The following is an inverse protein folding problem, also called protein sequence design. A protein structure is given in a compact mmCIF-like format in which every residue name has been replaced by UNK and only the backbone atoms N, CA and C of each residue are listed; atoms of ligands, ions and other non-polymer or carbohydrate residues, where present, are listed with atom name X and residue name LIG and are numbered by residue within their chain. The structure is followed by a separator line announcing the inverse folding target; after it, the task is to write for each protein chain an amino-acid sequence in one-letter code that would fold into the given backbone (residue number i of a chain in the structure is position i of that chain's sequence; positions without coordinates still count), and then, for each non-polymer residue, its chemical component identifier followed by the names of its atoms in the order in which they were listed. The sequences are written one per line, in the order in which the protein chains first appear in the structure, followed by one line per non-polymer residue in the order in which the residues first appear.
data_IF_996920834259
#
_entry.id   IF_996920834259
#
_cell.length_a   1.000
_cell.length_b   1.000
_cell.length_c   1.000
_cell.angle_alpha   90.00
_cell.angle_beta   90.00
_cell.angle_gamma   90.00
#
_symmetry.space_group_name_H-M   'P 1'
#
loop_
_entity.id
_entity.type
_entity.pdbx_description
1 polymer ?
#
# COMPACT_ATOMS: atom_id res chain seq x y z
N UNK A 1 1.53 0.15 6.15
CA UNK A 1 0.85 1.33 4.80
C UNK A 1 0.40 0.28 3.87
N UNK A 2 -0.81 1.02 3.35
CA UNK A 2 -1.59 0.08 2.07
C UNK A 2 -1.70 1.11 1.31
N UNK A 3 -2.09 1.03 -0.09
CA UNK A 3 -2.06 1.87 -0.67
C UNK A 3 -1.84 0.91 -2.35
N UNK A 4 -2.51 1.34 -3.41
CA UNK A 4 -2.36 0.38 -4.89
C UNK A 4 -0.38 0.75 -5.65
N UNK A 5 -0.14 0.20 -6.51
CA UNK A 5 1.02 0.10 -6.85
C UNK A 5 1.01 1.72 -7.52
N UNK A 6 2.22 2.05 -7.09
CA UNK A 6 2.73 4.00 -7.54
C UNK A 6 1.81 4.59 -6.51
N UNK A 7 1.31 4.53 -5.19
CA UNK A 7 0.48 5.65 -4.47
C UNK A 7 1.88 6.05 -3.38
N UNK A 8 2.84 5.91 -3.77
CA UNK A 8 3.83 6.62 -3.18
C UNK A 8 4.51 6.23 -1.73
N UNK A 9 4.25 4.74 -1.47
CA UNK A 9 3.92 3.84 -0.06
C UNK A 9 5.25 3.65 0.36
N UNK A 10 6.62 3.41 -0.90
CA UNK A 10 8.29 3.57 -0.46
C UNK A 10 8.61 4.89 -0.02
N UNK A 11 8.12 5.84 -0.88
CA UNK A 11 8.81 7.41 -0.47
C UNK A 11 7.93 7.88 0.93
N UNK A 12 6.63 7.62 1.24
CA UNK A 12 6.06 7.77 2.60
C UNK A 12 7.02 7.17 3.82
N UNK A 13 7.41 5.61 3.55
CA UNK A 13 7.97 5.35 4.83
C UNK A 13 9.32 6.19 4.84
N UNK A 14 10.07 6.59 3.83
CA UNK A 14 11.33 7.18 3.58
C UNK A 14 10.91 8.58 4.64
N UNK A 15 10.03 8.77 4.18
CA UNK A 15 9.47 10.39 4.75
C UNK A 15 9.05 10.10 6.52
N UNK A 16 8.16 9.38 6.75
CA UNK A 16 8.29 8.63 8.06
C UNK A 16 9.44 8.42 8.90
N UNK A 17 10.19 7.73 8.62
CA UNK A 17 11.61 7.69 9.08
C UNK A 17 12.73 8.85 9.34
N UNK A 18 12.66 9.85 8.45
CA UNK A 18 13.52 10.81 8.04
C UNK A 18 12.87 11.69 8.70
N UNK A 19 12.04 12.52 8.60
CA UNK A 19 10.82 13.55 8.78
C UNK A 19 10.28 13.80 10.02
N UNK A 20 10.01 12.37 10.48
CA UNK A 20 8.99 11.63 12.00
C UNK A 20 9.87 11.11 13.19
N UNK A 21 10.43 11.97 13.63
CA UNK A 21 11.07 11.37 15.04
C UNK A 21 10.66 10.34 15.77
N UNK A 22 9.16 9.88 15.59
CA UNK A 22 8.58 8.91 16.49
C UNK A 22 9.12 7.27 15.41
N UNK A 23 9.28 7.42 14.44
CA UNK A 23 10.02 6.21 13.14
C UNK A 23 11.03 6.12 12.85
N UNK A 24 12.11 7.14 13.18
CA UNK A 24 13.57 7.15 13.28
C UNK A 24 14.11 6.01 13.56
N UNK A 25 13.93 4.72 14.43
CA UNK A 25 14.34 3.73 15.09
C UNK A 25 13.69 2.37 14.06
N UNK A 26 11.99 2.61 13.62
CA UNK A 26 11.45 2.24 12.99
C UNK A 26 12.34 1.20 11.81
N UNK A 27 11.79 -0.01 11.55
CA UNK A 27 12.39 -1.15 10.61
C UNK A 27 11.93 -1.56 8.88
N UNK A 28 12.15 -0.41 8.04
CA UNK A 28 12.01 -0.73 6.74
C UNK A 28 11.35 -2.20 6.44
N UNK A 29 10.31 -3.18 6.44
CA UNK A 29 10.28 -4.41 5.92
C UNK A 29 9.60 -4.05 4.36
N UNK A 30 10.16 -4.66 3.55
CA UNK A 30 8.94 -4.89 2.26
C UNK A 30 8.53 -6.22 2.20
N UNK A 31 8.07 -6.31 0.70
CA UNK A 31 7.21 -7.44 0.85
C UNK A 31 7.83 -8.51 0.09
N UNK A 32 8.83 -8.32 -0.68
CA UNK A 32 9.83 -8.96 -1.25
C UNK A 32 10.73 -9.62 -0.20
N UNK A 33 10.97 -9.43 1.12
CA UNK A 33 11.95 -9.76 2.09
C UNK A 33 11.02 -10.75 2.78
N UNK A 34 9.75 -11.04 3.23
CA UNK A 34 8.89 -12.10 2.88
C UNK A 34 8.86 -12.89 1.66
N UNK A 35 9.11 -12.59 0.67
CA UNK A 35 9.37 -13.78 -0.28
C UNK A 35 10.91 -14.25 -0.44
N UNK A 36 11.62 -14.19 -0.05
CA UNK A 36 13.04 -14.52 0.18
C UNK A 36 13.32 -14.88 1.32
N UNK A 37 12.40 -14.84 2.22
CA UNK A 37 13.14 -15.89 3.25
C UNK A 37 13.72 -14.47 4.39
N UNK A 38 14.13 -13.64 4.20
CA UNK A 38 14.76 -12.64 4.56
C UNK A 38 14.04 -12.15 5.59
N UNK A 39 12.46 -12.16 5.61
CA UNK A 39 11.92 -11.80 6.91
C UNK A 39 10.66 -12.78 6.92
N UNK A 40 10.40 -13.05 8.55
CA UNK A 40 9.68 -14.85 8.57
C UNK A 40 8.25 -13.67 9.22
N UNK A 41 8.24 -12.89 10.15
CA UNK A 41 7.25 -12.31 10.61
C UNK A 41 7.58 -10.88 11.29
N UNK A 42 6.34 -9.92 11.22
CA UNK A 42 6.09 -8.59 11.70
C UNK A 42 6.93 -8.57 12.89
N UNK A 43 7.47 -7.44 13.57
CA UNK A 43 8.06 -6.98 14.44
C UNK A 43 7.34 -5.78 14.70
N UNK A 44 6.98 -5.48 16.69
CA UNK A 44 6.51 -3.99 17.27
C UNK A 44 7.78 -3.15 16.58
N UNK A 45 7.25 -2.00 15.90
CA UNK A 45 8.28 -1.34 15.61
C UNK A 45 7.98 -1.21 13.73
N UNK A 46 8.14 -2.06 13.21
CA UNK A 46 8.30 -2.59 12.14
C UNK A 46 7.58 -1.35 11.20
N UNK A 47 8.19 -0.97 9.72
CA UNK A 47 7.04 -0.35 9.20
C UNK A 47 7.00 -1.09 7.53
N UNK A 48 6.29 -1.41 7.85
CA UNK A 48 5.80 -2.37 6.38
C UNK A 48 4.35 -1.55 5.32
N UNK A 49 4.65 -1.98 4.12
CA UNK A 49 3.63 -1.68 3.37
C UNK A 49 2.95 -2.92 2.33
N UNK A 50 1.94 -2.87 1.98
CA UNK A 50 1.33 -3.87 1.19
C UNK A 50 0.34 -3.15 -0.28
N UNK A 51 1.08 -3.72 -0.96
CA UNK A 51 0.47 -2.99 -2.58
C UNK A 51 -0.85 -3.93 -2.69
N UNK A 52 -1.87 -3.44 -2.82
CA UNK A 52 -3.37 -3.61 -2.96
C UNK A 52 -4.05 -4.14 -4.31
N UNK A 53 -3.00 -3.52 -5.42
CA UNK A 53 -3.30 -4.16 -6.63
C UNK A 53 -2.59 -5.95 -6.93
N UNK A 54 -2.55 -6.58 -5.81
CA UNK A 54 -1.97 -7.68 -5.81
C UNK A 54 -2.90 -9.24 -6.09
N UNK A 55 -3.83 -8.06 -5.36
CA UNK A 55 -5.37 -9.20 -5.35
C UNK A 55 -5.91 -8.41 -7.02
N UNK A 56 -5.56 -9.82 -7.77
CA UNK A 56 -6.04 -9.57 -9.42
C UNK A 56 -7.51 -9.68 -9.52
N UNK A 57 -8.59 -10.49 -8.50
CA UNK A 57 -9.92 -10.30 -9.02
C UNK A 57 -10.63 -8.85 -8.68
N UNK A 58 -11.41 -9.26 -9.29
CA UNK A 58 -12.70 -8.17 -9.25
C UNK A 58 -13.24 -7.72 -7.82
N UNK A 59 -13.54 -6.62 -7.80
CA UNK A 59 -14.56 -6.40 -6.05
C UNK A 59 -15.49 -7.13 -6.51
N UNK A 60 -15.75 -8.36 -5.30
CA UNK A 60 -17.03 -9.25 -5.39
C UNK A 60 -17.90 -8.72 -4.19
N UNK A 61 -19.16 -9.10 -3.82
CA UNK A 61 -19.67 -8.63 -2.33
C UNK A 61 -18.86 -9.19 -1.19
N UNK A 62 -18.60 -9.74 -1.08
CA UNK A 62 -17.16 -10.06 -0.05
C UNK A 62 -16.09 -9.72 0.22
N UNK A 63 -15.94 -8.59 0.99
CA UNK A 63 -15.06 -7.65 1.54
C UNK A 63 -13.86 -8.58 2.06
N UNK A 64 -14.21 -9.36 2.75
CA UNK A 64 -13.29 -10.65 3.72
C UNK A 64 -12.43 -11.36 2.75
N UNK A 65 -13.27 -11.99 2.66
CA UNK A 65 -12.12 -13.43 1.27
C UNK A 65 -11.68 -12.45 0.48
N UNK A 66 -12.03 -11.43 -0.06
CA UNK A 66 -11.09 -10.64 -0.92
C UNK A 66 -9.58 -9.78 -0.83
N UNK A 67 -10.03 -9.65 0.53
CA UNK A 67 -8.73 -9.38 1.97
C UNK A 67 -8.13 -10.49 2.10
N UNK A 68 -8.40 -11.47 1.94
CA UNK A 68 -7.87 -12.99 2.76
C UNK A 68 -6.69 -13.49 1.33
N UNK A 69 -7.21 -13.49 0.11
CA UNK A 69 -6.69 -13.48 -0.57
C UNK A 69 -5.29 -12.98 -1.10
N UNK A 70 -4.97 -11.91 -0.51
CA UNK A 70 -3.99 -11.31 -0.30
C UNK A 70 -2.37 -11.83 0.22
N UNK A 71 -1.53 -12.07 -0.72
CA UNK A 71 -0.48 -13.16 -0.21
C UNK A 71 0.01 -13.05 1.05
N UNK A 72 0.44 -11.52 1.53
CA UNK A 72 0.42 -11.05 3.06
C UNK A 72 -0.69 -11.49 3.89
N UNK A 73 -1.41 -11.70 3.49
CA UNK A 73 -2.87 -11.79 4.33
C UNK A 73 -2.75 -12.40 6.23
N UNK A 74 -2.26 -13.88 6.07
CA UNK A 74 -1.67 -14.21 7.39
C UNK A 74 -0.80 -13.68 7.72
N UNK A 75 0.29 -12.61 7.44
CA UNK A 75 1.83 -12.59 7.72
C UNK A 75 1.40 -11.17 8.52
N UNK A 76 0.16 -10.28 8.08
CA UNK A 76 0.35 -9.05 8.91
C UNK A 76 -1.08 -9.16 9.85
N UNK A 77 -2.26 -9.86 9.10
CA UNK A 77 -3.32 -9.40 10.24
C UNK A 77 -3.52 -10.66 10.57
N UNK A 78 -3.60 -11.86 10.24
CA UNK A 78 -3.71 -13.21 11.19
C UNK A 78 -2.74 -13.41 12.14
N UNK A 79 -2.04 -12.86 11.82
CA UNK A 79 -0.22 -12.82 13.12
C UNK A 79 -1.07 -12.12 14.78
N UNK A 80 -1.71 -11.56 14.76
CA UNK A 80 -2.30 -11.22 16.05
C UNK A 80 -1.59 -10.02 16.69
N UNK A 81 -1.26 -8.87 15.36
CA UNK A 81 -0.53 -7.94 15.92
C UNK A 81 -1.64 -6.70 16.04
N UNK A 82 -1.05 -5.73 16.67
CA UNK A 82 -1.71 -4.38 17.02
C UNK A 82 -1.17 -3.88 16.11
N UNK A 83 -2.03 -3.69 14.98
CA UNK A 83 -1.71 -3.09 13.95
C UNK A 83 -2.47 -1.07 13.68
N UNK A 84 -1.81 -0.55 13.45
CA UNK A 84 -2.19 0.82 12.17
C UNK A 84 -1.93 1.02 11.01
N UNK A 85 -2.89 1.26 10.26
CA UNK A 85 -2.86 0.98 9.06
C UNK A 85 -2.48 2.59 8.29
N UNK A 86 -1.57 3.41 8.02
CA UNK A 86 -1.99 4.80 6.75
C UNK A 86 -2.08 4.03 5.75
N UNK A 87 -3.17 4.47 4.55
CA UNK A 87 -3.81 3.82 3.74
C UNK A 87 -3.50 4.90 2.82
N UNK A 88 -2.39 5.18 1.75
CA UNK A 88 -2.24 6.07 0.95
C UNK A 88 -3.17 5.74 -0.36
N UNK A 89 -2.81 7.27 -1.03
CA UNK A 89 -4.30 7.46 -1.98
C UNK A 89 -3.47 8.11 -3.33
N UNK A 90 -3.27 8.67 -4.20
CA UNK A 90 -3.39 9.08 -5.35
C UNK A 90 -4.34 8.90 -6.20
N UNK A 91 -4.69 10.24 -6.82
CA UNK A 91 -5.80 10.11 -7.82
C UNK A 91 -5.19 8.82 -9.00
N UNK A 92 -5.99 8.28 -10.16
CA UNK A 92 -5.97 7.53 -11.37
C UNK A 92 -4.80 7.85 -11.65
N UNK A 93 -5.58 9.30 -12.34
CA UNK A 93 -4.72 9.90 -13.64
C UNK A 93 -2.86 9.58 -12.96
N UNK A 94 -2.54 10.16 -11.64
CA UNK A 94 -1.25 10.37 -11.22
C UNK A 94 -1.04 8.91 -11.08
N UNK A 95 -1.63 7.68 -10.77
CA UNK A 95 -1.28 6.52 -11.03
C UNK A 95 -0.61 6.15 -12.12
N UNK A 96 -1.52 6.36 -13.11
CA UNK A 96 -1.39 5.45 -14.25
C UNK A 96 -0.38 6.19 -14.74
N UNK A 97 0.53 7.69 -14.92
CA UNK A 97 1.80 8.49 -15.04
C UNK A 97 2.64 8.17 -14.38
N UNK A 98 2.73 7.60 -13.01
CA UNK A 98 3.76 6.94 -12.35
C UNK A 98 3.89 5.87 -12.67
N UNK A 99 3.06 4.64 -12.85
CA UNK A 99 3.42 3.73 -13.23
C UNK A 99 3.77 3.54 -15.03
N UNK A 100 3.45 4.58 -16.18
CA UNK A 100 4.45 4.52 -17.10
C UNK A 100 5.74 5.06 -17.24
N UNK A 101 6.22 6.43 -16.12
CA UNK A 101 7.22 6.55 -16.25
C UNK A 101 8.34 5.21 -15.35
N UNK A 102 7.94 4.60 -14.24
CA UNK A 102 8.72 3.39 -13.63
C UNK A 102 9.25 2.75 -15.05
N UNK A 103 10.35 2.72 -14.64
CA UNK A 103 11.02 1.47 -15.43
C UNK A 103 11.64 0.43 -14.71
N UNK A 104 12.02 0.98 -13.23
CA UNK A 104 12.33 -0.65 -12.42
C UNK A 104 11.77 -0.78 -11.05
N UNK A 105 11.71 -1.95 -10.48
CA UNK A 105 11.48 -1.95 -9.30
C UNK A 105 12.53 -2.45 -8.51
N UNK A 106 12.16 -1.28 -7.25
CA UNK A 106 12.98 -0.18 -6.27
C UNK A 106 12.38 -1.56 -5.25
N UNK A 107 13.13 -1.89 -4.76
CA UNK A 107 13.17 -2.78 -3.26
C UNK A 107 13.74 -2.21 -1.74
N UNK A 108 13.89 -0.85 -1.96
CA UNK A 108 14.00 0.25 -1.05
C UNK A 108 15.04 1.06 -0.98
N UNK A 109 14.44 2.32 -0.69
CA UNK A 109 15.47 3.54 -0.34
C UNK A 109 17.35 3.52 -1.36
N UNK A 110 17.06 3.47 -2.42
CA UNK A 110 18.25 3.54 -3.13
C UNK A 110 19.52 2.31 -2.69
N UNK A 111 19.09 1.76 -1.83
CA UNK A 111 19.86 0.13 -1.64
C UNK A 111 19.44 -0.55 -3.29
N UNK A 112 18.86 0.03 -4.07
CA UNK A 112 17.83 -1.21 -5.30
C UNK A 112 19.53 -1.10 -6.37
N UNK A 113 20.29 -2.06 -6.36
CA UNK A 113 20.89 -2.76 -7.68
C UNK A 113 19.25 -3.76 -7.88
N UNK A 114 18.35 -2.65 -8.91
CA UNK A 114 18.04 -3.29 -10.09
C UNK A 114 17.37 -4.65 -9.78
N UNK A 115 16.44 -5.38 -9.13
CA UNK A 115 15.93 -6.92 -9.33
C UNK A 115 14.62 -6.66 -10.36
N UNK A 116 15.19 -6.13 -11.15
CA UNK A 116 13.96 -6.62 -12.40
C UNK A 116 12.94 -5.19 -13.46
N UNK A 117 12.63 -5.66 -14.53
CA UNK A 117 11.89 -4.81 -15.03
C UNK A 117 10.00 -4.55 -14.04
N UNK A 118 10.34 -2.96 -13.88
CA UNK A 118 8.72 -3.06 -13.13
C UNK A 118 7.60 -3.64 -14.53
N UNK A 119 6.73 -4.27 -13.77
CA UNK A 119 5.31 -5.06 -14.58
C UNK A 119 4.38 -4.01 -14.90
N UNK A 120 5.08 -3.09 -15.40
CA UNK A 120 4.36 -1.82 -16.11
C UNK A 120 2.71 -2.13 -16.93
N UNK A 121 2.88 -3.13 -17.71
CA UNK A 121 1.96 -3.17 -18.29
C UNK A 121 0.85 -4.53 -17.70
N UNK A 122 1.23 -5.24 -17.18
CA UNK A 122 0.30 -5.91 -15.77
C UNK A 122 -0.60 -4.76 -15.12
N UNK A 123 0.31 -3.96 -14.05
CA UNK A 123 0.18 -2.69 -12.90
C UNK A 123 -1.02 -1.78 -14.06
N UNK A 124 -0.71 -1.68 -15.26
CA UNK A 124 -1.68 -1.13 -15.92
C UNK A 124 -3.14 -1.62 -16.18
N UNK A 125 -2.87 -2.97 -16.76
CA UNK A 125 -4.08 -3.91 -16.80
C UNK A 125 -5.06 -3.79 -15.42
N UNK A 126 -4.61 -4.19 -14.44
CA UNK A 126 -5.03 -3.71 -13.15
C UNK A 126 -5.84 -3.03 -12.70
N UNK A 127 -5.16 -1.71 -12.79
CA UNK A 127 -5.59 -0.59 -12.78
C UNK A 127 -6.83 -0.12 -13.69
N UNK A 128 -6.81 -0.81 -15.16
CA UNK A 128 -7.91 -0.34 -15.94
C UNK A 128 -9.42 -1.22 -16.04
N UNK A 129 -8.44 -2.58 -15.61
CA UNK A 129 -10.04 -3.41 -15.30
C UNK A 129 -10.92 -3.19 -14.20
N UNK A 130 -10.20 -2.53 -13.12
CA UNK A 130 -10.86 -2.13 -11.67
C UNK A 130 -11.15 -0.64 -11.45
N UNK A 131 -12.24 -0.23 -10.96
CA UNK A 131 -12.18 0.66 -10.32
C UNK A 131 -11.50 1.26 -8.93
N UNK A 132 -10.76 1.93 -8.59
CA UNK A 132 -10.07 1.99 -7.97
C UNK A 132 -10.58 2.48 -6.43
N UNK A 133 -12.04 2.92 -6.64
CA UNK A 133 -12.59 3.10 -5.00
C UNK A 133 -13.37 2.17 -4.44
N UNK A 134 -13.71 1.11 -5.59
CA UNK A 134 -14.13 -0.12 -5.51
C UNK A 134 -13.09 -1.08 -4.40
N UNK A 135 -12.18 -0.80 -5.28
CA UNK A 135 -10.80 -1.40 -4.19
C UNK A 135 -10.53 -1.01 -2.84
N UNK A 136 -9.99 0.01 -2.79
CA UNK A 136 -9.88 0.77 -1.71
C UNK A 136 -11.43 0.68 -0.11
N UNK A 137 -12.79 0.59 -0.44
CA UNK A 137 -13.77 0.35 -0.23
C UNK A 137 -13.51 -1.24 0.43
N UNK A 138 -13.54 -2.07 -0.51
CA UNK A 138 -13.33 -3.31 0.23
C UNK A 138 -12.12 -3.73 1.24
N UNK A 139 -11.11 -2.97 0.90
CA UNK A 139 -9.93 -2.76 2.29
C UNK A 139 -10.25 -1.78 3.58
N UNK A 140 -10.69 -0.89 3.36
CA UNK A 140 -11.29 0.18 4.46
C UNK A 140 -12.60 -0.96 5.07
N UNK A 141 -13.50 -1.53 4.55
CA UNK A 141 -14.63 -2.38 5.22
C UNK A 141 -14.17 -3.36 5.92
N UNK A 142 -12.81 -4.48 5.62
CA UNK A 142 -12.25 -5.08 6.38
C UNK A 142 -11.84 -4.33 7.64
N UNK A 143 -11.01 -3.43 7.26
CA UNK A 143 -10.15 -2.55 8.58
C UNK A 143 -11.35 -2.36 9.25
N UNK A 144 -12.44 -1.73 8.78
CA UNK A 144 -13.79 -1.24 9.77
C UNK A 144 -13.91 -1.86 10.42
N UNK A 145 -14.40 -3.13 9.72
CA UNK A 145 -15.05 -4.63 10.70
C UNK A 145 -14.36 -5.34 11.62
N UNK A 146 -13.01 -5.34 11.41
CA UNK A 146 -11.87 -5.57 12.65
C UNK A 146 -11.34 -4.96 13.48
N UNK A 147 -12.35 -3.75 13.36
CA UNK A 147 -11.54 -2.51 14.34
C UNK A 147 -10.21 -2.06 14.24
N UNK A 148 -9.25 -2.11 13.37
CA UNK A 148 -7.96 -1.82 12.83
C UNK A 148 -7.53 -0.22 13.20
N UNK A 149 -7.05 0.17 13.41
CA UNK A 149 -7.00 2.31 13.36
C UNK A 149 -6.45 2.50 12.39
N UNK A 150 -7.02 2.99 11.63
CA UNK A 150 -6.16 3.46 10.30
C UNK A 150 -6.41 4.99 9.84
N UNK A 151 -5.69 5.44 8.91
CA UNK A 151 -6.38 6.91 8.65
C UNK A 151 -6.11 6.85 7.17
N UNK A 152 -6.18 7.80 6.25
CA UNK A 152 -5.79 7.83 4.82
C UNK A 152 -4.80 9.24 4.45
N UNK A 153 -3.94 8.89 3.93
CA UNK A 153 -3.02 9.91 3.28
C UNK A 153 -2.85 9.94 1.98
N UNK A 154 -3.32 11.25 1.18
CA UNK A 154 -2.89 11.58 0.45
C UNK A 154 -1.48 12.24 -0.16
N UNK A 155 -0.99 11.24 -1.15
CA UNK A 155 0.03 11.11 -1.59
C UNK A 155 0.26 11.57 -3.04
N UNK A 156 0.91 13.51 -3.04
CA UNK A 156 1.10 13.93 -4.22
C UNK A 156 2.15 14.93 -4.25
N UNK A 157 2.99 14.50 -5.48
CA UNK A 157 4.36 15.53 -5.43
C UNK A 157 5.05 15.29 -3.89
N UNK A 158 5.23 14.12 -3.52
CA UNK A 158 5.87 13.75 -2.71
C UNK A 158 5.45 14.27 -1.36
N UNK A 159 4.60 14.92 -0.76
CA UNK A 159 3.78 15.29 -0.06
C UNK A 159 2.65 14.83 0.33
N UNK A 160 2.38 14.82 1.75
CA UNK A 160 1.82 13.66 2.36
C UNK A 160 0.71 14.43 3.17
N UNK A 161 -0.49 14.68 3.12
CA UNK A 161 -1.37 15.05 3.60
C UNK A 161 -2.44 14.07 4.26
N UNK A 162 -2.53 14.03 5.88
CA UNK A 162 -3.56 13.21 6.57
C UNK A 162 -4.89 14.48 6.13
N UNK A 163 -6.03 12.93 5.54
CA UNK A 163 -6.94 13.42 4.84
C UNK A 163 -8.01 12.94 7.00
N UNK A 164 -9.26 14.09 6.51
CA UNK A 164 -9.84 13.87 7.74
C UNK A 164 -11.15 12.46 7.90
N UNK A 165 -11.34 12.19 6.94
CA UNK A 165 -11.82 10.67 6.74
C UNK A 165 -12.34 10.36 4.48
N UNK A 166 -12.57 9.57 4.93
CA UNK A 166 -13.35 8.46 3.74
C UNK A 166 -13.59 8.98 2.68
N UNK A 167 -14.79 10.66 3.33
CA UNK A 167 -15.48 11.23 2.19
C UNK A 167 -14.60 12.12 1.61
N UNK A 168 -13.41 12.60 2.10
CA UNK A 168 -12.32 13.07 1.40
C UNK A 168 -11.49 12.07 0.81
N UNK A 169 -11.42 11.28 1.05
CA UNK A 169 -10.28 9.84 0.52
C UNK A 169 -11.27 9.53 -0.69
N UNK A 170 -12.35 9.48 -0.84
CA UNK A 170 -13.38 9.24 -2.30
C UNK A 170 -13.11 10.13 -2.93
N UNK A 171 -13.10 11.09 -2.69
CA UNK A 171 -13.29 12.55 -3.67
C UNK A 171 -11.48 12.75 -4.13
N UNK A 172 -10.66 12.27 -3.29
CA UNK A 172 -9.43 11.65 -4.00
C UNK A 172 -9.28 10.63 -5.28
N UNK A 173 -9.80 9.88 -5.20
CA UNK A 173 -9.62 8.67 -5.55
C UNK A 173 -10.91 8.70 -7.02
N UNK A 174 -11.57 9.94 -6.82
CA UNK A 174 -12.73 10.01 -8.08
C UNK A 174 -11.41 11.13 -9.22
N UNK A 175 -10.49 11.87 -8.85
CA UNK A 175 -9.92 13.21 -10.11
C UNK A 175 -9.03 12.20 -10.59
#
# INVERSE_FOLDING_TARGET
MLGFSCAGKSTYIRHLVTENRRFATATPIYEHMFRTGLCTELRPGDLFHMDISTVRKAPGADCDAQVQDHPLFGKVFEAGHRLSVDVLLAPRSEIRTRIQDRTHLGLGWGNDNVTGTYPCASKLRVLDALCLMQRYQVWQGHLHRNRIRHRFIWSSDERFVTLSGWDEARRILLR
#
